data_IF_669408588410
#
_entry.id   IF_669408588410
#
_cell.length_a   1.000
_cell.length_b   1.000
_cell.length_c   1.000
_cell.angle_alpha   90.00
_cell.angle_beta   90.00
_cell.angle_gamma   90.00
#
_symmetry.space_group_name_H-M   'P 1'
#
loop_
_entity.id
_entity.type
_entity.pdbx_description
1 polymer ?
#
# COMPACT_ATOMS: atom_id res chain seq x y z
N UNK A 1 -6.68 4.31 22.97
CA UNK A 1 -6.22 5.43 22.06
C UNK A 1 -5.20 6.19 23.00
N UNK A 2 -3.97 6.06 22.10
CA UNK A 2 -2.80 7.30 22.60
C UNK A 2 -3.47 8.36 22.72
N UNK A 3 -4.40 9.12 23.70
CA UNK A 3 -4.72 10.89 23.28
C UNK A 3 -3.21 11.66 23.24
N UNK A 4 -3.45 12.17 22.40
CA UNK A 4 -2.34 13.14 22.26
C UNK A 4 -1.09 12.56 21.08
N UNK A 5 -1.12 11.89 20.84
CA UNK A 5 -0.43 11.31 19.22
C UNK A 5 -0.73 11.67 18.17
N UNK A 6 0.29 12.87 17.53
CA UNK A 6 -0.52 13.52 16.33
C UNK A 6 0.59 12.74 15.16
N UNK A 7 -0.05 11.89 14.69
CA UNK A 7 0.27 10.88 13.70
C UNK A 7 0.93 11.61 12.29
N UNK A 8 0.84 12.81 11.88
CA UNK A 8 0.97 13.65 11.15
C UNK A 8 2.40 14.57 11.51
N UNK A 9 2.78 14.65 12.29
CA UNK A 9 3.34 15.58 12.76
C UNK A 9 4.71 14.94 13.36
N UNK A 10 5.88 14.75 12.75
CA UNK A 10 7.29 13.84 13.19
C UNK A 10 8.24 14.22 12.11
N UNK A 11 9.34 13.39 12.00
CA UNK A 11 10.39 13.30 10.92
C UNK A 11 10.76 11.99 9.99
N UNK A 12 11.33 12.00 9.04
CA UNK A 12 11.56 10.74 8.67
C UNK A 12 12.86 10.76 9.75
N UNK A 13 13.47 9.42 10.10
CA UNK A 13 14.28 8.35 10.48
C UNK A 13 14.82 7.58 9.95
N UNK A 14 16.48 7.49 10.15
CA UNK A 14 16.67 6.15 9.25
C UNK A 14 16.73 4.61 10.05
N UNK A 15 16.05 4.03 9.68
CA UNK A 15 16.38 2.77 10.15
C UNK A 15 16.08 1.59 9.17
N UNK A 16 17.78 0.54 9.85
CA UNK A 16 18.28 -0.18 9.10
C UNK A 16 17.58 -1.28 8.68
N UNK A 17 16.57 -1.37 9.67
CA UNK A 17 15.31 -2.88 9.48
C UNK A 17 15.04 -2.94 8.36
N UNK A 18 14.64 -1.42 7.58
CA UNK A 18 13.91 -1.22 6.56
C UNK A 18 14.23 -2.00 5.74
N UNK A 19 13.60 -1.95 4.34
CA UNK A 19 12.09 -1.78 4.32
C UNK A 19 11.11 -3.07 4.72
N UNK A 20 10.08 -2.78 4.84
CA UNK A 20 9.19 -4.01 5.08
C UNK A 20 8.72 -5.16 4.20
N UNK A 21 9.01 -4.91 2.98
CA UNK A 21 8.82 -5.56 2.16
C UNK A 21 10.17 -5.15 1.02
N UNK A 22 10.78 -6.43 0.10
CA UNK A 22 11.62 -6.25 -0.76
C UNK A 22 10.62 -5.95 -2.12
N UNK A 23 10.64 -4.89 -2.84
CA UNK A 23 9.73 -4.76 -4.18
C UNK A 23 10.60 -5.23 -5.02
N UNK A 24 11.31 -5.97 -5.28
CA UNK A 24 11.50 -6.66 -6.60
C UNK A 24 10.98 -8.24 -6.03
N UNK A 25 11.24 -8.64 -5.07
CA UNK A 25 10.11 -9.84 -4.71
C UNK A 25 8.87 -10.14 -4.79
N UNK A 26 8.05 -8.47 -4.60
CA UNK A 26 6.69 -8.53 -4.70
C UNK A 26 5.81 -8.54 -6.14
N UNK A 27 5.31 -9.30 -6.92
CA UNK A 27 4.57 -9.80 -7.97
C UNK A 27 3.53 -8.72 -8.56
N UNK A 28 3.29 -7.69 -8.01
CA UNK A 28 1.68 -7.34 -8.12
C UNK A 28 2.32 -5.54 -8.18
N UNK A 29 3.56 -5.07 -8.21
CA UNK A 29 3.54 -3.63 -8.24
C UNK A 29 3.58 -3.40 -9.59
N UNK A 30 2.65 -2.38 -10.01
CA UNK A 30 3.01 -1.93 -11.53
C UNK A 30 4.34 -1.53 -11.94
N UNK A 31 4.76 -1.31 -13.21
CA UNK A 31 5.70 -1.07 -13.28
C UNK A 31 5.98 0.47 -13.22
N UNK A 32 5.26 1.13 -13.30
CA UNK A 32 5.24 2.59 -13.03
C UNK A 32 6.04 3.23 -11.72
N UNK A 33 5.70 2.15 -10.61
CA UNK A 33 6.09 2.32 -9.16
C UNK A 33 7.49 1.41 -9.42
N UNK A 34 7.79 0.73 -9.52
CA UNK A 34 9.19 -0.16 -9.58
C UNK A 34 10.21 0.07 -10.15
N UNK A 35 10.98 1.38 -9.14
CA UNK A 35 12.04 2.05 -9.25
C UNK A 35 13.49 0.96 -8.98
N UNK A 36 13.65 0.18 -8.88
CA UNK A 36 14.85 -0.94 -8.81
C UNK A 36 14.45 -1.74 -10.07
N UNK A 37 13.75 -2.35 -10.40
CA UNK A 37 13.33 -2.56 -11.66
C UNK A 37 13.66 -1.95 -13.09
N UNK A 38 13.62 -0.77 -12.92
CA UNK A 38 13.72 0.58 -14.07
C UNK A 38 15.09 1.61 -13.35
N UNK A 39 16.35 0.66 -12.92
CA UNK A 39 17.55 1.12 -12.60
C UNK A 39 18.28 1.81 -11.67
N UNK A 40 17.36 2.39 -11.12
CA UNK A 40 17.54 2.89 -10.00
C UNK A 40 18.69 2.17 -8.86
N UNK A 41 19.79 2.97 -9.03
CA UNK A 41 20.33 2.22 -8.12
C UNK A 41 20.93 2.24 -6.47
N UNK A 42 20.70 3.55 -5.97
CA UNK A 42 20.38 3.57 -4.82
C UNK A 42 19.04 3.10 -4.04
N UNK A 43 19.74 2.63 -3.00
CA UNK A 43 18.34 1.88 -1.68
C UNK A 43 18.51 2.95 -0.52
N UNK A 44 18.99 3.95 -0.59
CA UNK A 44 18.96 4.22 0.79
C UNK A 44 17.54 5.26 1.36
N UNK A 45 16.82 5.19 0.27
CA UNK A 45 15.57 5.64 0.43
C UNK A 45 14.70 4.85 0.98
N UNK A 46 15.03 3.68 0.70
CA UNK A 46 13.88 2.37 1.08
C UNK A 46 14.18 2.28 2.87
N UNK A 47 15.28 3.39 3.27
CA UNK A 47 15.92 2.30 4.93
C UNK A 47 15.19 3.67 6.07
N UNK A 48 14.23 4.65 5.35
CA UNK A 48 13.65 5.38 6.17
C UNK A 48 12.13 4.85 6.59
N UNK A 49 12.14 5.96 7.83
CA UNK A 49 10.76 5.64 8.82
C UNK A 49 10.22 6.90 9.19
N UNK A 50 8.71 6.68 9.03
CA UNK A 50 8.19 7.89 10.08
C UNK A 50 8.13 7.48 11.22
N UNK A 51 8.67 8.63 12.20
CA UNK A 51 8.67 8.75 13.46
C UNK A 51 7.93 10.51 13.96
N UNK A 52 6.24 10.03 14.63
CA UNK A 52 6.02 11.16 15.05
C UNK A 52 6.65 11.31 16.26
N UNK A 53 6.47 12.58 16.78
CA UNK A 53 6.95 13.53 17.84
C UNK A 53 6.70 13.10 18.97
N UNK A 54 5.34 12.74 19.19
CA UNK A 54 4.69 12.61 20.47
C UNK A 54 4.31 11.08 20.74
N UNK A 55 4.92 10.35 19.72
CA UNK A 55 4.62 8.53 19.70
C UNK A 55 5.33 7.84 19.27
N UNK A 56 5.52 6.56 19.62
CA UNK A 56 5.99 5.38 18.69
C UNK A 56 4.83 4.64 17.90
N UNK A 57 5.16 4.74 16.66
CA UNK A 57 4.21 3.59 15.79
C UNK A 57 4.80 2.51 15.75
N UNK A 58 4.16 1.23 16.14
CA UNK A 58 4.39 0.17 16.37
C UNK A 58 4.90 -0.67 14.89
N UNK A 59 5.76 -1.18 14.76
CA UNK A 59 6.28 -1.94 13.45
C UNK A 59 4.89 -2.30 12.78
N UNK A 60 5.03 -2.86 11.65
CA UNK A 60 4.12 -3.62 11.16
C UNK A 60 4.25 -5.12 11.45
N UNK A 61 3.57 -5.78 11.56
CA UNK A 61 3.31 -6.94 12.39
C UNK A 61 2.04 -7.79 11.03
N UNK A 62 2.79 -8.50 10.07
CA UNK A 62 1.54 -9.32 9.38
C UNK A 62 0.49 -10.32 9.71
N UNK A 63 1.45 -11.13 10.77
CA UNK A 63 0.69 -12.13 11.74
C UNK A 63 -0.55 -11.17 12.60
N UNK A 64 -0.19 -10.33 12.91
CA UNK A 64 -1.68 -9.58 13.63
C UNK A 64 -2.04 -8.91 12.66
N UNK A 65 -1.92 -8.03 11.84
CA UNK A 65 -2.54 -7.75 10.46
C UNK A 65 -3.67 -8.48 10.28
N UNK A 66 -3.21 -9.90 9.63
CA UNK A 66 -3.58 -11.14 8.96
C UNK A 66 -4.75 -11.68 10.21
N UNK A 67 -4.64 -11.67 11.23
CA UNK A 67 -5.49 -12.36 12.21
C UNK A 67 -6.47 -11.66 12.68
N UNK A 68 -6.40 -10.27 12.57
CA UNK A 68 -7.52 -8.86 12.55
C UNK A 68 -8.25 -8.91 11.73
N UNK A 69 -8.09 -9.06 10.33
CA UNK A 69 -8.43 -8.86 8.91
C UNK A 69 -8.94 -10.01 8.43
N UNK A 70 -8.76 -11.36 8.92
CA UNK A 70 -9.21 -12.73 8.67
C UNK A 70 -10.79 -12.60 8.51
N UNK A 71 -11.59 -12.87 6.97
CA UNK A 71 -12.56 -12.90 6.35
C UNK A 71 -13.30 -11.27 6.24
N UNK A 72 -12.54 -10.45 5.89
CA UNK A 72 -13.31 -9.07 5.87
C UNK A 72 -11.99 -8.58 4.46
N UNK A 73 -12.47 -7.83 4.32
CA UNK A 73 -12.21 -7.15 2.77
C UNK A 73 -12.36 -5.78 2.57
N UNK A 74 -10.30 -5.48 2.41
CA UNK A 74 -10.07 -4.55 2.18
C UNK A 74 -10.53 -3.46 0.88
N UNK A 75 -11.29 -2.30 0.68
CA UNK A 75 -11.38 -1.66 -0.89
C UNK A 75 -10.38 -0.54 -0.72
N UNK A 76 -9.18 -0.15 -1.22
CA UNK A 76 -9.03 1.17 -1.87
C UNK A 76 -10.05 1.51 -2.80
N UNK A 77 -10.60 3.00 -3.28
CA UNK A 77 -11.28 3.81 -4.03
C UNK A 77 -10.50 4.97 -4.51
N UNK A 78 -10.15 4.98 -5.70
CA UNK A 78 -9.42 6.17 -5.92
C UNK A 78 -8.39 6.45 -6.99
N UNK A 79 -7.37 7.33 -7.54
CA UNK A 79 -5.99 7.30 -8.42
C UNK A 79 -5.41 6.53 -8.42
N UNK A 80 -3.96 6.72 -9.21
CA UNK A 80 -2.92 6.17 -8.93
C UNK A 80 -2.27 6.20 -7.95
N UNK A 81 -2.27 7.09 -6.72
CA UNK A 81 -1.64 6.83 -5.71
C UNK A 81 -2.38 6.37 -4.10
N UNK A 82 -3.61 6.00 -4.93
CA UNK A 82 -4.31 4.92 -3.48
C UNK A 82 -4.35 3.47 -4.33
N UNK A 83 -3.75 3.54 -5.76
CA UNK A 83 -3.38 2.15 -6.11
C UNK A 83 -1.88 1.73 -5.67
N UNK A 84 -0.88 3.36 -5.68
CA UNK A 84 0.19 2.94 -4.97
C UNK A 84 0.01 2.42 -3.91
N UNK A 85 -0.64 2.69 -3.06
CA UNK A 85 -1.13 2.62 -1.11
C UNK A 85 -1.45 1.06 -1.34
N UNK A 86 -2.57 0.72 -2.40
CA UNK A 86 -3.00 -0.31 -2.32
C UNK A 86 -2.23 -1.56 -2.92
N UNK A 87 -1.07 -1.64 -3.78
CA UNK A 87 0.02 -2.38 -4.10
C UNK A 87 1.18 -2.49 -2.82
N UNK A 88 1.29 -1.17 -2.18
CA UNK A 88 2.35 -1.20 -1.07
C UNK A 88 2.04 -2.22 0.05
N UNK A 89 0.46 -1.89 0.57
CA UNK A 89 0.06 -3.10 1.28
C UNK A 89 0.16 -4.76 1.16
N UNK A 90 -0.43 -4.85 0.02
CA UNK A 90 -0.31 -6.02 -0.50
C UNK A 90 0.91 -7.07 -0.71
N UNK A 91 1.66 -6.09 -1.33
CA UNK A 91 3.15 -6.02 -1.06
C UNK A 91 3.76 -6.70 0.83
N UNK A 92 2.70 -5.77 1.68
CA UNK A 92 3.48 -5.96 2.67
C UNK A 92 2.80 -7.66 3.66
N UNK A 93 1.45 -7.64 2.78
CA UNK A 93 0.83 -8.83 3.50
C UNK A 93 1.35 -9.87 2.74
N UNK A 94 2.30 -10.04 1.62
CA UNK A 94 2.60 -11.06 0.93
C UNK A 94 4.00 -11.33 1.67
N UNK A 95 5.09 -10.67 1.97
CA UNK A 95 6.16 -10.56 2.65
C UNK A 95 6.11 -11.50 3.55
N UNK A 96 5.24 -11.08 4.51
CA UNK A 96 4.07 -11.63 6.17
C UNK A 96 3.56 -12.92 6.09
N UNK A 97 3.73 -13.45 4.79
CA UNK A 97 2.90 -14.65 4.12
C UNK A 97 3.45 -15.43 2.89
N UNK A 98 5.35 -15.75 2.80
CA UNK A 98 5.41 -16.15 1.41
C UNK A 98 4.89 -17.21 1.19
N UNK A 99 4.50 -18.36 1.66
CA UNK A 99 3.78 -19.26 1.34
C UNK A 99 2.38 -19.84 1.15
N UNK A 100 1.76 -18.72 1.24
CA UNK A 100 0.22 -18.55 0.91
C UNK A 100 0.42 -18.34 -0.74
N UNK A 101 -0.59 -19.30 -0.85
CA UNK A 101 -1.26 -19.11 -2.64
C UNK A 101 -1.90 -17.52 -2.72
N UNK A 102 -1.88 -17.07 -4.20
CA UNK A 102 -2.49 -15.53 -3.65
C UNK A 102 -2.94 -15.89 -5.29
N UNK A 103 -4.18 -14.96 -5.54
CA UNK A 103 -5.07 -15.10 -6.82
C UNK A 103 -4.74 -13.24 -7.00
N UNK A 104 -4.07 -12.93 -7.88
CA UNK A 104 -4.11 -11.92 -8.30
C UNK A 104 -4.72 -12.08 -10.25
N UNK A 105 -5.89 -10.66 -10.08
CA UNK A 105 -6.64 -10.13 -10.96
C UNK A 105 -7.13 -8.59 -11.30
N UNK A 106 -6.70 -7.96 -12.92
CA UNK A 106 -6.93 -6.82 -13.16
C UNK A 106 -7.70 -7.06 -14.22
N UNK A 107 -8.23 -5.81 -13.97
CA UNK A 107 -9.64 -5.80 -15.14
C UNK A 107 -9.81 -4.43 -14.93
N UNK A 108 -9.41 -3.38 -16.23
CA UNK A 108 -9.56 -1.95 -16.54
C UNK A 108 -9.61 -1.34 -15.43
N UNK A 109 -10.25 -0.48 -14.54
CA UNK A 109 -10.05 0.37 -13.57
C UNK A 109 -10.44 -0.50 -12.12
N UNK A 110 -10.72 -1.99 -11.84
CA UNK A 110 -10.45 -2.69 -10.80
C UNK A 110 -9.48 -3.73 -10.90
N UNK A 111 -8.57 -3.69 -9.72
CA UNK A 111 -7.78 -4.88 -9.18
C UNK A 111 -7.92 -5.36 -7.85
N UNK A 112 -7.84 -6.93 -8.27
CA UNK A 112 -8.27 -7.81 -6.54
C UNK A 112 -6.87 -8.88 -6.43
N UNK A 113 -6.69 -8.88 -4.93
CA UNK A 113 -5.51 -9.67 -4.60
C UNK A 113 -6.25 -10.85 -3.48
N UNK A 114 -6.56 -12.02 -3.78
CA UNK A 114 -7.04 -12.84 -2.81
C UNK A 114 -5.66 -13.55 -2.25
N UNK A 115 -5.91 -13.78 -0.93
CA UNK A 115 -5.06 -14.77 -0.11
C UNK A 115 -6.01 -16.00 -0.09
N UNK A 116 -5.53 -17.21 -0.08
CA UNK A 116 -6.38 -18.48 0.33
C UNK A 116 -6.25 -18.18 1.81
N UNK A 117 -6.06 -17.51 2.97
CA UNK A 117 -5.89 -17.45 4.53
C UNK A 117 -7.31 -16.22 4.60
N UNK A 118 -8.00 -16.32 3.33
CA UNK A 118 -9.39 -15.49 3.77
C UNK A 118 -9.37 -13.97 4.13
N UNK A 119 -8.07 -13.28 3.41
CA UNK A 119 -8.03 -11.62 3.22
C UNK A 119 -7.97 -11.16 1.68
N UNK A 120 -8.86 -10.41 1.31
CA UNK A 120 -9.38 -9.89 0.11
C UNK A 120 -8.78 -8.45 0.17
N UNK A 121 -7.55 -8.08 -0.64
CA UNK A 121 -7.62 -6.63 -1.29
C UNK A 121 -8.04 -5.89 -2.46
N UNK A 122 -8.55 -5.31 -2.45
CA UNK A 122 -9.37 -4.80 -3.68
C UNK A 122 -9.04 -3.34 -3.83
N UNK A 123 -9.25 -2.92 -5.65
CA UNK A 123 -8.73 -1.60 -5.53
C UNK A 123 -9.78 -1.11 -7.05
N UNK A 124 -10.37 -0.25 -6.72
CA UNK A 124 -10.89 0.70 -7.74
C UNK A 124 -10.76 1.99 -8.41
N UNK A 125 -10.01 2.05 -9.42
CA UNK A 125 -9.63 3.24 -9.84
C UNK A 125 -11.14 4.04 -10.07
N UNK A 126 -10.74 5.34 -9.39
CA UNK A 126 -11.83 6.55 -9.78
C UNK A 126 -11.11 7.20 -10.74
N UNK A 127 -11.93 7.04 -12.50
CA UNK A 127 -11.74 8.08 -13.00
C UNK A 127 -11.96 9.60 -12.99
N UNK A 128 -11.16 10.36 -12.58
CA UNK A 128 -11.35 11.91 -12.67
C UNK A 128 -12.00 12.67 -13.46
N UNK A 129 -12.09 11.85 -15.29
CA UNK A 129 -13.22 12.11 -16.00
C UNK A 129 -14.63 12.81 -15.88
N UNK A 130 -15.27 12.02 -15.25
CA UNK A 130 -16.74 12.28 -14.57
C UNK A 130 -16.62 13.64 -14.11
N UNK A 131 -15.27 13.88 -13.22
CA UNK A 131 -15.02 15.19 -12.48
C UNK A 131 -15.18 15.79 -13.26
N UNK A 132 -14.01 16.00 -14.15
CA UNK A 132 -13.21 17.02 -14.90
C UNK A 132 -14.66 17.62 -16.29
N UNK A 133 -15.39 16.60 -16.14
CA UNK A 133 -16.89 16.70 -16.85
C UNK A 133 -17.54 17.42 -16.33
N UNK A 134 -18.27 17.21 -15.25
CA UNK A 134 -19.03 17.90 -14.32
C UNK A 134 -18.53 19.14 -13.94
N UNK A 135 -17.18 19.45 -13.92
CA UNK A 135 -16.86 20.72 -12.99
C UNK A 135 -16.76 21.35 -14.69
N UNK A 136 -16.17 21.10 -15.88
CA UNK A 136 -16.08 21.56 -17.38
C UNK A 136 -17.86 22.29 -17.65
N UNK A 137 -18.86 21.24 -17.64
CA UNK A 137 -20.07 21.20 -17.54
C UNK A 137 -20.74 22.45 -16.62
N UNK A 138 -20.40 22.91 -15.95
CA UNK A 138 -20.78 23.87 -14.65
C UNK A 138 -20.03 25.46 -14.79
N UNK A 139 -18.62 25.31 -15.74
CA UNK A 139 -18.52 26.30 -15.69
C UNK A 139 -17.98 26.94 -17.27
N UNK A 140 -18.65 26.18 -18.06
CA UNK A 140 -19.13 26.34 -19.80
C UNK A 140 -20.66 26.43 -19.81
#
# INVERSE_FOLDING_TARGET
MMSGCNLFRGRWVFDASYPLYDSSSCPFIDDGFNCQKYGRRDNMYLKYSWQPDSCKIPRFNGADFLRRWRGKKIMFVGDSLSLNMWESLSCMIHAAVPGAKTTFYKRDSLSSLTFDIAVFVLFALKSYSYTLHSIMSRLF
#
